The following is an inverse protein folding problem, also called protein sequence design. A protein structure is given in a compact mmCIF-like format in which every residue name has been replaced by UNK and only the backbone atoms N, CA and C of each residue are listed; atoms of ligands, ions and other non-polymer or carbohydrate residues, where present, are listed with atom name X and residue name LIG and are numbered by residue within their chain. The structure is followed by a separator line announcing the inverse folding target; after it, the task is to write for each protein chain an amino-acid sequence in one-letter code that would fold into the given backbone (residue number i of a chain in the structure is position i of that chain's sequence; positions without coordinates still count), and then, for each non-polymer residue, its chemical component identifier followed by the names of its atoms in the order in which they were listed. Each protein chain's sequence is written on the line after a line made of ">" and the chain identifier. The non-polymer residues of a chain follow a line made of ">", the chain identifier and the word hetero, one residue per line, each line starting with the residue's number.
data_IF_828423848695
#
_entry.id   IF_828423848695
#
_cell.length_a   1.000
_cell.length_b   1.000
_cell.length_c   1.000
_cell.angle_alpha   90.00
_cell.angle_beta   90.00
_cell.angle_gamma   90.00
#
_symmetry.space_group_name_H-M   'P 1'
#
loop_
_entity.id
_entity.type
_entity.pdbx_description
1 polymer ?
#
# COMPACT_ATOMS: atom_id res chain seq x y z
N UNK A 1 -0.49 -16.39 17.11
CA UNK A 1 -1.05 -15.09 16.12
C UNK A 1 -1.00 -15.29 14.68
N UNK A 2 -2.25 -15.01 14.51
CA UNK A 2 -2.25 -15.00 12.83
C UNK A 2 -1.87 -13.71 11.99
N UNK A 3 -1.35 -12.99 12.36
CA UNK A 3 -0.46 -11.69 11.36
C UNK A 3 0.44 -11.39 11.69
N UNK A 4 1.81 -11.55 10.51
CA UNK A 4 2.83 -10.98 10.74
C UNK A 4 3.25 -9.60 11.40
N UNK A 5 2.48 -8.92 10.76
CA UNK A 5 2.64 -7.37 10.67
C UNK A 5 0.83 -6.98 11.13
N UNK A 6 0.80 -5.59 11.59
CA UNK A 6 -0.21 -4.75 11.60
C UNK A 6 -0.37 -3.47 11.53
N UNK A 7 -0.88 -2.86 10.38
CA UNK A 7 -0.69 -1.48 9.98
C UNK A 7 -1.88 -0.60 11.02
N UNK A 8 -0.76 0.35 11.39
CA UNK A 8 -1.83 1.36 12.53
C UNK A 8 -1.29 3.09 11.82
N UNK A 9 -2.44 3.56 11.51
CA UNK A 9 -2.51 4.82 11.82
C UNK A 9 -2.04 5.79 12.73
N UNK A 10 -0.90 7.33 13.04
CA UNK A 10 -0.86 8.33 13.76
C UNK A 10 -1.64 8.72 13.99
N UNK A 11 -2.37 9.54 13.73
CA UNK A 11 -3.68 10.05 14.05
C UNK A 11 -4.70 9.70 14.32
N UNK A 12 -5.33 8.40 14.52
CA UNK A 12 -5.92 7.82 15.25
C UNK A 12 -5.49 6.53 16.25
N UNK A 13 -4.52 5.50 16.01
CA UNK A 13 -4.94 4.59 16.69
C UNK A 13 -3.51 4.15 17.84
N UNK A 14 -2.23 4.90 16.73
CA UNK A 14 -0.64 5.06 17.04
C UNK A 14 -0.56 4.52 18.53
N UNK A 15 -0.68 6.03 18.99
CA UNK A 15 -0.39 6.56 20.60
C UNK A 15 -1.04 5.42 21.46
N UNK A 16 -2.19 5.22 21.07
CA UNK A 16 -3.24 3.96 22.43
C UNK A 16 -2.16 2.74 22.03
N UNK A 17 -1.96 2.29 21.18
CA UNK A 17 -1.33 0.78 20.93
C UNK A 17 -0.07 0.93 21.33
N UNK A 18 0.64 2.07 21.22
CA UNK A 18 2.42 1.54 22.03
C UNK A 18 1.77 2.08 23.44
N UNK A 19 0.71 2.82 23.91
CA UNK A 19 0.99 2.97 25.39
C UNK A 19 0.24 1.57 26.10
N UNK A 20 -0.74 1.28 25.21
CA UNK A 20 -1.56 -0.01 26.32
C UNK A 20 -0.11 -1.54 25.89
N UNK A 21 0.87 -1.52 25.11
CA UNK A 21 1.22 -2.71 24.44
C UNK A 21 0.85 -3.52 23.88
N UNK A 22 -0.57 -2.88 22.78
CA UNK A 22 -1.49 -3.80 22.44
C UNK A 22 -0.85 -4.75 21.05
N UNK A 23 0.12 -4.58 20.55
CA UNK A 23 1.22 -5.56 19.68
C UNK A 23 1.60 -6.71 20.17
N UNK A 24 1.20 -7.83 19.96
CA UNK A 24 1.99 -8.60 20.45
C UNK A 24 3.76 -8.67 19.52
N UNK A 25 4.85 -9.56 21.09
CA UNK A 25 5.96 -9.47 20.36
C UNK A 25 6.37 -9.62 19.64
N UNK A 26 5.40 -10.81 18.70
CA UNK A 26 5.64 -11.29 17.32
C UNK A 26 5.31 -11.08 15.92
N UNK A 27 4.15 -9.65 16.18
CA UNK A 27 3.53 -8.82 15.26
C UNK A 27 4.46 -7.78 15.11
N UNK A 28 4.82 -7.34 13.93
CA UNK A 28 5.67 -6.42 13.59
C UNK A 28 4.62 -5.26 13.56
N UNK A 29 5.38 -3.90 13.99
CA UNK A 29 4.35 -2.38 13.69
C UNK A 29 4.59 -1.91 12.29
N UNK A 30 3.52 -1.79 11.44
CA UNK A 30 3.80 -0.56 10.36
C UNK A 30 2.66 0.86 10.51
N UNK A 31 3.48 1.90 10.42
CA UNK A 31 3.17 3.11 11.09
C UNK A 31 2.57 3.87 9.61
N UNK A 32 1.43 4.29 9.50
CA UNK A 32 1.10 5.27 7.83
C UNK A 32 1.62 6.50 8.36
N UNK A 33 2.32 6.81 7.21
CA UNK A 33 3.35 8.21 6.86
C UNK A 33 2.67 9.17 6.43
N UNK A 34 1.81 8.92 5.62
CA UNK A 34 0.88 9.80 4.69
C UNK A 34 -0.18 10.76 5.21
N UNK A 35 -0.40 11.81 4.95
CA UNK A 35 -1.49 12.66 5.26
C UNK A 35 -1.94 13.23 4.47
N UNK A 36 -3.58 12.63 3.91
CA UNK A 36 -4.48 12.51 3.35
C UNK A 36 -5.24 14.49 3.22
N UNK A 37 -4.98 14.94 2.22
CA UNK A 37 -5.32 16.28 1.82
C UNK A 37 -6.59 15.93 1.21
N UNK A 38 -7.67 16.73 1.63
CA UNK A 38 -8.92 16.59 0.80
C UNK A 38 -8.86 18.29 -0.15
N UNK A 39 -9.56 17.68 -0.96
CA UNK A 39 -9.67 18.98 -2.40
C UNK A 39 -11.46 18.35 -2.98
N UNK A 40 -11.37 18.97 -4.19
CA UNK A 40 -12.89 18.92 -5.28
C UNK A 40 -13.47 17.76 -4.86
N UNK A 41 -13.98 18.02 -3.56
CA UNK A 41 -15.38 17.17 -2.93
C UNK A 41 -15.04 15.61 -1.97
N UNK A 42 -13.80 15.48 -2.37
CA UNK A 42 -13.33 14.29 -1.93
C UNK A 42 -12.52 14.41 -0.92
N UNK A 43 -12.48 13.39 0.18
CA UNK A 43 -11.57 13.21 1.27
C UNK A 43 -9.91 13.29 1.03
N UNK A 44 -9.82 12.17 -0.30
CA UNK A 44 -8.66 11.92 -0.15
C UNK A 44 -8.66 12.53 -1.79
N UNK A 45 -7.73 13.99 -1.81
CA UNK A 45 -7.60 14.27 -3.85
C UNK A 45 -5.84 14.28 -3.85
N UNK A 46 -5.51 14.51 -2.69
CA UNK A 46 -3.73 14.22 -2.86
C UNK A 46 -3.10 13.80 -1.66
N UNK A 47 -2.03 13.00 -1.67
CA UNK A 47 -1.34 12.88 -0.74
C UNK A 47 -0.15 13.37 -0.45
N UNK A 48 0.10 13.66 0.59
CA UNK A 48 2.12 14.13 1.06
C UNK A 48 2.45 13.23 2.25
N UNK A 49 3.83 13.44 2.84
CA UNK A 49 4.49 12.55 4.20
C UNK A 49 4.13 13.59 4.90
N UNK A 50 3.47 12.56 5.57
CA UNK A 50 3.26 13.50 7.14
C UNK A 50 4.24 14.07 7.66
N UNK A 51 4.60 15.13 7.83
CA UNK A 51 5.37 16.05 8.37
C UNK A 51 5.82 15.99 9.58
N UNK A 52 4.36 15.44 10.70
CA UNK A 52 4.46 15.29 12.40
C UNK A 52 5.35 13.58 12.80
N UNK A 53 5.36 12.74 11.35
CA UNK A 53 6.43 11.58 11.16
C UNK A 53 7.61 11.72 12.20
N UNK A 54 7.69 11.26 13.36
CA UNK A 54 8.58 10.93 14.06
C UNK A 54 9.58 9.61 13.75
N UNK A 55 10.07 9.05 12.93
CA UNK A 55 10.83 8.04 12.66
C UNK A 55 11.72 7.32 13.90
N UNK A 56 12.39 8.02 14.19
CA UNK A 56 13.24 7.84 15.47
C UNK A 56 12.39 7.20 16.92
N UNK A 57 11.57 7.84 17.40
CA UNK A 57 10.47 7.65 18.17
C UNK A 57 9.77 6.40 17.75
N UNK A 58 9.15 6.21 16.56
CA UNK A 58 8.69 5.14 15.79
C UNK A 58 9.14 3.41 16.23
N UNK A 59 10.75 3.68 15.73
CA UNK A 59 11.28 2.78 16.28
C UNK A 59 12.13 2.40 17.46
N UNK A 60 12.21 3.35 18.27
CA UNK A 60 12.47 3.28 19.87
C UNK A 60 11.46 2.43 20.24
N UNK A 61 9.83 3.15 19.73
CA UNK A 61 7.97 2.37 20.45
C UNK A 61 8.48 0.96 19.42
N UNK A 62 9.16 0.46 18.69
CA UNK A 62 9.15 -0.78 18.32
C UNK A 62 8.59 -1.06 16.92
N UNK A 63 8.35 0.24 16.22
CA UNK A 63 7.88 -0.03 14.66
C UNK A 63 9.19 -0.51 14.08
N UNK A 64 8.85 -1.37 12.83
CA UNK A 64 9.41 -1.95 11.82
C UNK A 64 9.40 -1.53 10.33
N UNK A 65 8.31 -0.39 10.17
CA UNK A 65 8.18 0.17 8.85
C UNK A 65 7.66 1.31 8.88
N UNK A 66 7.67 1.91 8.04
CA UNK A 66 6.80 3.08 7.56
C UNK A 66 5.55 2.84 6.30
N UNK A 67 4.52 2.96 6.17
CA UNK A 67 3.96 2.91 4.47
C UNK A 67 3.49 4.28 4.43
N UNK A 68 4.14 4.16 3.17
CA UNK A 68 3.39 5.82 2.35
C UNK A 68 2.13 5.53 1.07
N UNK A 69 1.18 6.13 1.32
CA UNK A 69 0.16 5.72 0.29
C UNK A 69 0.37 7.30 -0.82
N UNK A 70 0.74 6.48 -2.30
CA UNK A 70 0.74 7.17 -3.47
C UNK A 70 -0.49 7.32 -4.18
N UNK A 71 -1.10 8.24 -4.57
CA UNK A 71 -1.72 8.38 -5.43
C UNK A 71 -1.38 8.61 -6.71
N UNK A 72 -1.86 7.64 -7.54
CA UNK A 72 -1.38 7.46 -8.98
C UNK A 72 -2.63 8.20 -9.81
N UNK A 73 -2.67 8.85 -10.66
CA UNK A 73 -3.02 9.62 -11.92
C UNK A 73 -2.31 9.83 -13.06
N UNK A 74 -2.46 9.41 -14.77
CA UNK A 74 -1.33 9.23 -15.51
C UNK A 74 -1.81 11.09 -15.95
N UNK A 75 -2.20 11.57 -15.61
CA UNK A 75 -2.42 13.24 -16.39
C UNK A 75 -1.71 13.89 -14.82
N UNK A 76 -1.10 13.46 -13.57
CA UNK A 76 -0.29 14.10 -12.77
C UNK A 76 1.04 13.95 -12.99
N UNK A 77 1.99 14.49 -12.65
CA UNK A 77 3.48 14.74 -12.91
C UNK A 77 3.97 13.46 -12.25
N UNK A 78 4.78 12.34 -12.73
CA UNK A 78 5.47 11.47 -12.21
C UNK A 78 6.67 11.75 -11.33
N UNK A 79 7.40 12.98 -12.13
CA UNK A 79 8.96 13.25 -11.62
C UNK A 79 8.24 13.24 -10.14
N UNK A 80 7.37 14.12 -9.45
CA UNK A 80 6.89 14.68 -8.27
C UNK A 80 6.47 13.74 -7.69
N UNK A 81 6.03 12.57 -7.77
CA UNK A 81 5.93 11.20 -7.25
C UNK A 81 7.39 10.04 -6.97
N UNK A 82 7.43 10.22 -7.83
CA UNK A 82 9.14 9.67 -7.81
C UNK A 82 10.27 10.52 -6.96
N UNK A 83 9.94 11.61 -6.88
CA UNK A 83 10.78 12.48 -5.80
C UNK A 83 10.37 12.63 -4.13
N UNK A 84 8.92 12.28 -4.37
CA UNK A 84 8.15 12.08 -3.19
C UNK A 84 8.39 10.29 -2.53
N UNK A 85 8.50 9.63 -3.46
CA UNK A 85 8.88 8.15 -2.83
C UNK A 85 10.28 8.06 -2.57
N UNK A 86 11.39 8.71 -3.37
CA UNK A 86 12.57 8.93 -2.69
C UNK A 86 12.63 9.57 -1.60
N UNK A 87 12.41 10.47 -1.39
CA UNK A 87 12.39 11.10 -0.10
C UNK A 87 11.81 10.65 1.06
N UNK A 88 10.49 9.58 0.70
CA UNK A 88 10.39 8.77 1.44
C UNK A 88 11.18 7.68 1.94
N UNK A 89 11.97 7.09 1.31
CA UNK A 89 12.84 5.82 1.27
C UNK A 89 14.55 6.19 2.29
N UNK A 90 14.54 7.70 1.84
CA UNK A 90 15.52 8.36 2.57
C UNK A 90 15.45 8.02 4.00
N UNK A 91 14.08 8.82 4.26
CA UNK A 91 13.42 9.25 5.64
C UNK A 91 13.21 7.67 6.32
N UNK A 92 12.96 6.49 6.26
CA UNK A 92 12.96 5.49 6.18
C UNK A 92 14.39 4.94 6.96
N UNK A 93 15.31 4.50 5.21
CA UNK A 93 16.32 4.03 5.10
C UNK A 93 17.86 4.53 6.63
N UNK A 94 17.34 5.64 6.11
CA UNK A 94 18.09 6.72 7.82
C UNK A 94 17.64 6.35 9.03
N UNK A 95 17.04 5.59 9.51
CA UNK A 95 16.34 5.27 10.64
C UNK A 95 16.50 3.92 10.63
N UNK A 96 16.95 3.11 10.42
CA UNK A 96 16.38 1.60 9.79
C UNK A 96 15.09 1.01 10.23
N UNK A 97 14.40 1.90 9.30
CA UNK A 97 12.65 1.53 9.23
C UNK A 97 12.75 0.72 7.85
N UNK A 98 12.04 -0.30 7.30
CA UNK A 98 11.23 -0.85 6.29
C UNK A 98 10.22 0.11 5.51
N UNK A 99 10.66 0.42 4.28
CA UNK A 99 9.92 1.32 3.26
C UNK A 99 8.78 0.60 2.83
N UNK A 100 7.33 1.11 2.80
CA UNK A 100 6.37 0.18 2.36
C UNK A 100 5.96 1.65 1.43
N UNK A 101 5.92 1.27 0.21
CA UNK A 101 4.80 2.20 -0.97
C UNK A 101 3.37 1.42 -1.02
N UNK A 102 2.21 2.01 -1.11
CA UNK A 102 1.54 2.13 -1.62
C UNK A 102 0.73 3.33 -2.94
N UNK A 103 0.87 2.60 -3.76
CA UNK A 103 0.35 2.97 -5.17
C UNK A 103 -1.20 2.61 -5.09
N UNK A 104 -1.92 4.01 -5.55
CA UNK A 104 -3.53 3.54 -5.45
C UNK A 104 -3.67 4.72 -6.78
N UNK A 105 -4.25 3.97 -7.28
CA UNK A 105 -4.92 4.46 -8.66
C UNK A 105 -6.04 5.03 -8.33
N UNK A 106 -5.98 6.37 -9.68
CA UNK A 106 -7.07 7.22 -9.72
C UNK A 106 -7.59 7.55 -10.75
N UNK A 107 -8.81 7.89 -11.51
CA UNK A 107 -9.40 8.94 -12.62
C UNK A 107 -8.40 9.92 -12.68
N UNK A 108 -8.05 10.00 -14.15
CA UNK A 108 -7.16 11.55 -14.13
C UNK A 108 -8.00 12.70 -13.84
N UNK A 109 -7.57 13.46 -13.70
CA UNK A 109 -8.18 14.74 -13.28
C UNK A 109 -8.81 15.47 -14.91
N UNK A 110 -8.46 14.94 -15.36
CA UNK A 110 -8.95 15.58 -17.13
C UNK A 110 -9.50 14.24 -17.77
N UNK A 111 -10.44 14.45 -18.30
CA UNK A 111 -11.04 13.58 -19.60
C UNK A 111 -11.64 12.23 -18.43
N UNK A 112 -12.71 11.36 -19.57
CA UNK A 112 -13.34 10.49 -19.36
C UNK A 112 -13.54 9.14 -19.00
N UNK A 113 -11.86 8.80 -19.92
CA UNK A 113 -11.70 7.73 -19.84
C UNK A 113 -10.33 6.82 -18.92
N UNK A 114 -10.75 6.04 -18.16
CA UNK A 114 -10.01 5.48 -17.09
C UNK A 114 -10.27 3.92 -17.22
N UNK A 115 -9.01 3.23 -17.39
CA UNK A 115 -8.80 1.78 -17.35
C UNK A 115 -7.58 2.16 -15.99
N UNK A 116 -9.12 1.18 -15.18
CA UNK A 116 -8.13 1.26 -14.12
C UNK A 116 -6.76 0.03 -13.80
N UNK A 117 -7.22 -1.14 -14.86
CA UNK A 117 -6.45 -2.25 -14.69
C UNK A 117 -4.91 -1.91 -15.67
N UNK A 118 -5.05 -1.03 -16.36
CA UNK A 118 -3.92 -0.27 -17.50
C UNK A 118 -3.20 0.42 -16.38
N UNK A 119 -4.56 1.47 -15.45
CA UNK A 119 -3.66 2.08 -14.27
C UNK A 119 -2.29 1.72 -13.81
N UNK A 120 -2.81 0.64 -12.96
CA UNK A 120 -2.38 -0.42 -12.10
C UNK A 120 -1.12 -0.83 -12.42
N UNK A 121 -1.21 -1.74 -13.96
CA UNK A 121 0.42 -1.63 -14.35
C UNK A 121 1.19 -0.26 -14.53
N UNK A 122 0.60 0.61 -14.89
CA UNK A 122 1.03 1.91 -15.76
C UNK A 122 2.58 2.43 -14.41
N UNK A 123 1.73 2.33 -13.11
CA UNK A 123 1.82 2.62 -11.51
C UNK A 123 3.30 1.96 -11.18
N UNK A 124 2.78 0.14 -11.56
CA UNK A 124 3.90 -1.07 -11.28
C UNK A 124 5.32 -0.26 -12.01
N UNK A 125 5.01 0.02 -13.36
CA UNK A 125 6.51 0.61 -14.08
C UNK A 125 6.89 1.70 -13.52
N UNK A 126 6.23 2.71 -13.10
CA UNK A 126 6.46 4.05 -12.72
C UNK A 126 7.21 3.53 -11.05
N UNK A 127 6.68 3.17 -10.33
CA UNK A 127 7.29 2.81 -9.16
C UNK A 127 7.59 1.53 -9.02
N UNK A 128 7.42 0.47 -9.27
CA UNK A 128 8.20 -0.99 -8.89
C UNK A 128 9.44 -1.29 -8.71
N UNK A 129 10.40 -0.14 -9.34
CA UNK A 129 12.07 0.10 -9.21
C UNK A 129 12.42 1.45 -8.60
N UNK A 130 11.18 1.68 -7.64
CA UNK A 130 11.77 2.96 -6.95
C UNK A 130 12.75 3.44 -5.61
N UNK A 131 13.26 1.98 -5.45
CA UNK A 131 14.23 1.94 -4.35
C UNK A 131 13.22 1.62 -2.62
N UNK A 132 12.16 1.50 -3.00
CA UNK A 132 11.12 1.18 -1.72
C UNK A 132 11.49 -0.87 -1.29
N UNK A 133 11.46 -1.23 -0.17
CA UNK A 133 11.57 -2.09 0.35
C UNK A 133 10.22 -3.38 0.31
N UNK A 134 9.12 -2.30 0.11
CA UNK A 134 7.89 -3.70 -0.19
C UNK A 134 6.92 -2.73 -1.31
N UNK A 135 6.46 -2.91 -1.86
CA UNK A 135 5.39 -2.53 -3.08
C UNK A 135 4.01 -2.75 -2.42
N UNK A 136 2.53 -2.18 -2.22
CA UNK A 136 1.54 -3.07 -1.83
C UNK A 136 0.24 -2.28 -2.93
N UNK A 137 0.21 -3.16 -3.24
CA UNK A 137 -0.42 -3.05 -4.49
C UNK A 137 -1.56 -3.59 -4.71
N UNK A 138 -3.21 -2.81 -5.63
CA UNK A 138 -4.13 -3.48 -5.48
C UNK A 138 -4.45 -4.25 -6.65
N UNK A 139 -5.66 -5.16 -6.28
CA UNK A 139 -5.54 -6.26 -6.54
C UNK A 139 -6.02 -6.21 -8.53
N UNK A 140 -5.66 -7.00 -9.50
CA UNK A 140 -6.16 -6.99 -10.73
C UNK A 140 -7.91 -7.37 -10.63
N UNK A 141 -8.53 -6.99 -11.38
CA UNK A 141 -9.66 -7.23 -11.94
C UNK A 141 -10.48 -7.02 -10.57
N UNK A 142 -10.33 -6.72 -9.29
CA UNK A 142 -10.66 -6.94 -7.56
C UNK A 142 -10.90 -7.93 -7.35
N UNK A 143 -10.38 -8.94 -7.94
CA UNK A 143 -10.05 -10.32 -7.77
C UNK A 143 -11.21 -10.98 -8.15
N UNK A 144 -11.88 -10.39 -9.12
CA UNK A 144 -12.74 -11.34 -10.06
C UNK A 144 -12.25 -11.92 -11.25
N UNK A 145 -13.56 -12.76 -12.49
CA UNK A 145 -12.86 -13.18 -13.67
C UNK A 145 -12.38 -14.68 -13.37
N UNK A 146 -12.53 -15.19 -14.65
CA UNK A 146 -11.63 -16.62 -14.64
C UNK A 146 -10.31 -16.63 -13.94
N UNK A 147 -9.57 -17.89 -13.55
CA UNK A 147 -8.29 -17.99 -12.30
C UNK A 147 -7.46 -17.47 -13.45
N UNK A 148 -7.46 -18.10 -14.52
CA UNK A 148 -6.40 -17.79 -15.87
C UNK A 148 -6.25 -16.49 -16.08
N UNK A 149 -7.53 -15.00 -16.20
CA UNK A 149 -7.23 -13.94 -16.24
C UNK A 149 -6.29 -13.24 -14.95
N UNK A 150 -6.85 -13.55 -14.20
CA UNK A 150 -6.43 -12.91 -12.80
C UNK A 150 -5.09 -13.19 -12.85
N UNK A 151 -4.62 -14.47 -13.12
CA UNK A 151 -3.19 -15.09 -12.88
C UNK A 151 -2.13 -14.32 -13.67
N UNK A 152 -2.80 -14.20 -15.42
CA UNK A 152 -2.24 -13.72 -16.36
C UNK A 152 -1.67 -11.52 -16.07
N UNK A 153 -3.17 -11.20 -15.60
CA UNK A 153 -3.15 -9.82 -14.70
C UNK A 153 -1.59 -9.62 -13.66
N UNK A 154 -2.14 -10.57 -12.75
CA UNK A 154 -0.96 -10.85 -11.47
C UNK A 154 0.69 -10.90 -11.71
N UNK A 155 0.59 -11.69 -13.09
CA UNK A 155 1.71 -12.10 -13.68
C UNK A 155 2.61 -10.70 -14.22
N UNK A 156 1.46 -10.03 -14.99
CA UNK A 156 1.81 -8.76 -15.76
C UNK A 156 2.60 -7.44 -14.48
N UNK A 157 1.95 -7.71 -13.15
CA UNK A 157 2.46 -6.74 -12.41
C UNK A 157 3.83 -7.14 -11.84
N UNK A 158 4.03 -8.22 -11.39
CA UNK A 158 5.27 -8.99 -11.18
C UNK A 158 5.93 -8.83 -11.96
N UNK A 159 5.97 -8.66 -13.54
CA UNK A 159 7.26 -8.32 -14.38
C UNK A 159 7.56 -6.61 -13.78
N UNK A 160 7.14 -6.06 -13.56
CA UNK A 160 6.88 -4.67 -13.45
C UNK A 160 7.33 -3.90 -12.25
N UNK A 161 7.82 -5.24 -11.11
CA UNK A 161 8.28 -4.84 -9.68
C UNK A 161 9.42 -5.71 -9.08
N UNK A 162 10.04 -4.84 -9.06
CA UNK A 162 11.95 -5.01 -8.67
C UNK A 162 12.08 -5.88 -7.09
N UNK A 163 10.95 -5.23 -6.24
CA UNK A 163 10.68 -5.67 -4.89
C UNK A 163 10.34 -6.82 -4.48
N UNK A 164 10.32 -6.99 -3.48
CA UNK A 164 9.00 -8.00 -2.53
C UNK A 164 7.13 -7.07 -2.72
N UNK A 165 6.06 -7.90 -2.95
CA UNK A 165 4.88 -7.38 -3.53
C UNK A 165 4.57 -8.01 -2.70
N UNK A 166 3.19 -7.13 -2.22
CA UNK A 166 1.52 -8.16 -1.27
C UNK A 166 0.44 -7.01 -2.24
N UNK A 167 -0.58 -7.69 -2.20
CA UNK A 167 -1.95 -7.65 -2.58
C UNK A 167 -2.18 -6.78 -1.48
N UNK A 168 -3.20 -5.57 -1.13
CA UNK A 168 -3.74 -4.91 -0.89
C UNK A 168 -5.86 -5.37 -1.05
N UNK A 169 -6.12 -5.38 -0.07
CA UNK A 169 -7.68 -5.80 -0.45
C UNK A 169 -8.70 -4.91 -0.58
N UNK A 170 -8.45 -3.25 -0.92
CA UNK A 170 -9.16 -2.44 -1.65
C UNK A 170 -10.55 -2.75 -2.29
N UNK A 171 -11.71 -3.38 -1.85
CA UNK A 171 -12.44 -2.87 -3.56
C UNK A 171 -13.02 -4.36 -3.65
N UNK A 172 -11.91 -5.44 -3.59
CA UNK A 172 -12.06 -7.02 -3.43
C UNK A 172 -13.26 -7.30 -2.47
N UNK A 173 -13.98 -8.51 -3.07
CA UNK A 173 -14.99 -9.01 -2.11
C UNK A 173 -14.09 -9.70 -0.81
N UNK A 174 -14.94 -9.89 0.22
CA UNK A 174 -14.19 -11.08 1.03
C UNK A 174 -14.22 -12.20 0.84
N UNK A 175 -15.26 -12.75 0.26
CA UNK A 175 -15.42 -14.20 -0.30
C UNK A 175 -14.41 -14.45 -0.89
N UNK A 176 -14.17 -13.52 -2.10
CA UNK A 176 -12.98 -14.08 -3.10
C UNK A 176 -11.66 -13.44 -2.80
N UNK A 177 -11.39 -12.60 -1.87
CA UNK A 177 -10.04 -12.24 -1.22
C UNK A 177 -8.68 -13.49 -0.98
N UNK A 178 -9.51 -14.89 -0.12
CA UNK A 178 -8.47 -16.03 -0.29
C UNK A 178 -8.07 -16.10 -1.16
N UNK A 179 -8.95 -16.57 -2.84
CA UNK A 179 -8.58 -16.78 -3.71
C UNK A 179 -7.76 -15.51 -4.94
N UNK A 180 -8.49 -14.73 -4.34
CA UNK A 180 -7.06 -13.98 -5.29
C UNK A 180 -5.56 -13.30 -4.28
N UNK A 181 -5.34 -13.44 -3.10
CA UNK A 181 -4.62 -13.91 -2.36
C UNK A 181 -3.61 -15.40 -3.20
N UNK A 182 -4.53 -16.46 -3.28
CA UNK A 182 -3.53 -17.83 -3.64
C UNK A 182 -3.00 -17.62 -5.14
N UNK A 183 -3.88 -16.62 -6.49
CA UNK A 183 -3.42 -15.72 -7.25
C UNK A 183 -2.30 -15.26 -7.06
N UNK A 184 -2.57 -14.39 -6.72
CA UNK A 184 -1.69 -13.69 -6.38
C UNK A 184 0.06 -14.05 -6.28
N UNK A 185 0.12 -15.16 -4.95
CA UNK A 185 0.92 -15.95 -4.67
C UNK A 185 1.38 -16.96 -5.52
N UNK A 186 0.68 -17.14 -6.35
CA UNK A 186 1.23 -17.70 -7.82
C UNK A 186 2.00 -17.20 -8.58
N UNK A 187 1.75 -15.92 -8.66
CA UNK A 187 2.46 -14.70 -9.95
C UNK A 187 3.90 -14.22 -9.46
N UNK A 188 3.80 -14.63 -7.66
CA UNK A 188 4.90 -13.77 -7.49
C UNK A 188 5.04 -13.25 -5.86
N UNK A 189 3.71 -12.80 -5.79
CA UNK A 189 3.00 -11.91 -4.26
C UNK A 189 4.10 -12.21 -3.41
N UNK A 190 4.76 -11.77 -2.05
CA UNK A 190 5.06 -12.25 -0.84
C UNK A 190 4.08 -12.66 -0.02
N UNK A 191 2.90 -11.84 0.02
CA UNK A 191 1.67 -11.69 1.01
C UNK A 191 0.74 -11.18 0.46
N UNK A 192 -0.23 -10.24 1.88
CA UNK A 192 -1.08 -9.66 1.81
C UNK A 192 -0.86 -8.77 2.92
N UNK A 193 -1.84 -7.45 2.74
CA UNK A 193 -2.36 -6.62 3.88
C UNK A 193 -3.61 -6.33 3.36
N UNK A 194 -4.32 -6.47 4.69
CA UNK A 194 -5.75 -6.67 4.62
C UNK A 194 -6.23 -5.98 5.59
N UNK A 195 -7.54 -5.20 5.20
CA UNK A 195 -8.03 -4.36 6.15
C UNK A 195 -9.19 -4.97 6.15
N UNK A 196 -10.56 -4.11 5.82
CA UNK A 196 -12.31 -4.17 5.44
C UNK A 196 -12.36 -5.75 5.01
N UNK A 197 -11.16 -6.23 4.18
CA UNK A 197 -11.91 -7.72 3.43
C UNK A 197 -11.49 -9.00 4.97
N UNK A 198 -10.98 -8.48 5.89
CA UNK A 198 -10.96 -9.51 7.32
C UNK A 198 -11.83 -9.03 8.03
N UNK A 199 -12.06 -7.83 8.69
CA UNK A 199 -12.85 -7.57 9.84
C UNK A 199 -14.47 -6.56 9.44
N UNK A 200 -14.87 -6.09 8.03
CA UNK A 200 -15.89 -5.88 7.82
C UNK A 200 -16.86 -6.54 7.96
N UNK A 201 -16.88 -7.87 8.35
CA UNK A 201 -18.27 -8.32 8.66
C UNK A 201 -18.69 -8.68 10.27
N UNK A 202 -17.63 -7.62 10.86
CA UNK A 202 -17.79 -8.26 12.60
C UNK A 202 -17.58 -7.14 12.91
N UNK A 203 -17.50 -6.04 12.33
CA UNK A 203 -17.62 -4.80 12.75
C UNK A 203 -18.63 -3.61 12.58
#
# INVERSE_FOLDING_TARGET
>A
PYASAILVDQQFCYRQVVEQNAIAKSCAMIVAADEFIPGNGIPVDSVVIDRKINPLQIKQDGGKALKLLVLWRSDEDAQQRLDMVKEFNELCHSHGLVSIIEPVVRPPRRGDKFDREQAIIDAAKELGDSGADLYKVEMPLYGKGPQQELLSASQRLNDHINMPWVILSSGVDEKLFPRAVRVAMTAGASGFLAGRAVWASVV
#
